data_IF_812475562707
#
_entry.id   IF_812475562707
#
_cell.length_a   1.000
_cell.length_b   1.000
_cell.length_c   1.000
_cell.angle_alpha   90.00
_cell.angle_beta   90.00
_cell.angle_gamma   90.00
#
_symmetry.space_group_name_H-M   'P 1'
#
loop_
_entity.id
_entity.type
_entity.pdbx_description
1 polymer ?
#
# COMPACT_ATOMS: atom_id res chain seq x y z
N UNK A 1 6.82 -2.02 22.15
CA UNK A 1 6.96 -0.31 21.80
C UNK A 1 6.67 -0.01 20.33
N UNK A 2 5.13 -0.22 20.42
CA UNK A 2 4.46 -0.27 19.15
C UNK A 2 4.34 0.58 18.00
N UNK A 3 5.12 0.60 17.39
CA UNK A 3 4.89 1.72 15.99
C UNK A 3 3.64 1.51 15.37
N UNK A 4 2.67 1.54 15.26
CA UNK A 4 1.64 1.56 14.33
C UNK A 4 1.96 2.06 13.47
N UNK A 5 1.70 2.40 12.09
CA UNK A 5 1.97 2.73 11.23
C UNK A 5 0.07 4.07 11.60
N UNK A 6 0.44 4.89 12.47
CA UNK A 6 -0.30 5.19 12.98
C UNK A 6 -1.25 5.87 11.64
N UNK A 7 -1.86 5.10 11.20
CA UNK A 7 -3.66 5.49 10.25
C UNK A 7 -4.48 6.42 11.36
N UNK A 8 -4.76 7.57 10.98
CA UNK A 8 -5.80 7.91 11.56
C UNK A 8 -7.12 7.65 11.24
N UNK A 9 -6.83 7.52 9.94
CA UNK A 9 -8.62 7.61 9.40
C UNK A 9 -8.43 6.32 8.32
N UNK A 10 -9.55 5.97 7.77
CA UNK A 10 -9.98 5.00 6.77
C UNK A 10 -11.30 4.75 6.19
N UNK A 11 -11.62 5.17 5.18
CA UNK A 11 -12.98 5.18 4.61
C UNK A 11 -12.98 4.24 3.30
N UNK A 12 -13.75 3.40 2.99
CA UNK A 12 -13.43 3.10 1.67
C UNK A 12 -14.88 4.32 1.15
N UNK A 13 -14.58 4.37 0.02
CA UNK A 13 -15.73 5.28 -0.62
C UNK A 13 -16.70 4.65 -2.09
N UNK A 14 -15.49 4.11 -2.42
CA UNK A 14 -16.34 3.24 -3.44
C UNK A 14 -15.83 1.52 -3.19
N UNK A 15 -16.81 0.76 -4.49
CA UNK A 15 -16.76 -0.66 -3.62
C UNK A 15 -16.87 -1.42 -5.38
N UNK A 16 -16.96 -2.32 -5.80
CA UNK A 16 -17.83 -3.13 -6.75
C UNK A 16 -16.85 -4.03 -6.71
N UNK A 17 -17.98 -5.33 -6.60
CA UNK A 17 -16.76 -6.50 -6.34
C UNK A 17 -18.27 -7.43 -7.67
N UNK A 18 -17.00 -8.29 -8.25
CA UNK A 18 -17.78 -8.79 -9.70
C UNK A 18 -17.09 -10.39 -8.73
N UNK A 19 -17.89 -11.35 -9.91
CA UNK A 19 -16.66 -12.98 -9.75
C UNK A 19 -15.27 -13.00 -9.85
N UNK A 20 -14.64 -11.93 -10.80
CA UNK A 20 -13.36 -12.35 -10.95
C UNK A 20 -12.68 -11.09 -10.68
N UNK A 21 -13.34 -10.11 -9.94
CA UNK A 21 -12.71 -8.60 -9.80
C UNK A 21 -13.17 -8.17 -8.54
N UNK A 22 -12.31 -7.52 -7.63
CA UNK A 22 -12.54 -6.51 -6.57
C UNK A 22 -11.99 -5.57 -6.48
N UNK A 23 -12.62 -4.22 -6.61
CA UNK A 23 -12.16 -2.69 -6.94
C UNK A 23 -12.71 -2.04 -6.15
N UNK A 24 -12.10 -1.61 -5.27
CA UNK A 24 -12.26 -0.45 -3.77
C UNK A 24 -11.44 0.88 -4.53
N UNK A 25 -12.30 1.71 -3.70
CA UNK A 25 -11.08 3.36 -3.79
C UNK A 25 -11.29 3.62 -2.25
N UNK A 26 -10.18 4.01 -1.88
CA UNK A 26 -10.00 4.55 -0.38
C UNK A 26 -9.57 5.89 0.16
N UNK A 27 -9.77 6.64 1.05
CA UNK A 27 -9.27 8.05 1.51
C UNK A 27 -8.77 7.39 2.52
N UNK A 28 -7.31 7.66 3.14
CA UNK A 28 -6.95 7.38 4.20
C UNK A 28 -5.74 8.66 4.98
N UNK A 29 -5.59 8.98 6.04
CA UNK A 29 -4.97 9.54 7.01
C UNK A 29 -3.91 9.12 7.92
N UNK A 30 -2.35 9.36 7.23
CA UNK A 30 -1.72 9.03 7.96
C UNK A 30 -0.32 10.20 8.79
N UNK A 31 0.31 9.44 9.24
CA UNK A 31 1.34 10.19 9.84
C UNK A 31 2.40 9.19 9.77
N UNK A 32 3.48 10.32 8.90
CA UNK A 32 5.03 9.85 8.56
C UNK A 32 5.64 9.17 9.66
N UNK A 33 6.22 7.91 9.61
CA UNK A 33 7.30 7.37 11.11
C UNK A 33 8.34 8.16 10.93
N UNK A 34 9.30 9.14 9.82
CA UNK A 34 10.21 9.49 10.11
C UNK A 34 10.26 11.44 10.25
N UNK A 35 8.60 11.59 9.85
CA UNK A 35 8.28 13.06 10.23
C UNK A 35 6.57 12.96 11.06
N UNK A 36 6.73 12.71 12.41
CA UNK A 36 5.44 12.64 12.54
C UNK A 36 4.40 13.96 12.72
N UNK A 37 5.16 15.14 12.84
CA UNK A 37 4.17 16.27 12.43
C UNK A 37 3.39 16.66 11.07
N UNK A 38 4.04 16.00 10.20
CA UNK A 38 3.36 15.98 8.89
C UNK A 38 2.31 14.60 8.86
N UNK A 39 0.86 15.34 8.59
CA UNK A 39 -0.46 14.90 8.14
C UNK A 39 -0.15 14.47 6.50
N UNK A 40 -1.00 13.00 5.93
CA UNK A 40 -0.70 12.99 4.82
C UNK A 40 -1.85 12.57 4.46
N UNK A 41 -2.77 13.02 3.50
CA UNK A 41 -4.28 12.36 2.54
C UNK A 41 -3.91 11.63 1.74
N UNK A 42 -4.25 10.66 1.81
CA UNK A 42 -3.98 9.86 0.71
C UNK A 42 -5.44 9.25 0.24
N UNK A 43 -5.18 9.25 -1.24
CA UNK A 43 -6.65 8.34 -2.09
C UNK A 43 -5.72 7.58 -2.66
N UNK A 44 -6.35 6.34 -2.50
CA UNK A 44 -6.25 5.16 -3.52
C UNK A 44 -7.32 4.13 -4.09
N UNK A 45 -6.91 3.69 -5.35
CA UNK A 45 -7.43 2.80 -5.99
C UNK A 45 -7.12 1.55 -6.36
N UNK A 46 -7.42 0.05 -5.97
CA UNK A 46 -7.48 -1.64 -5.33
C UNK A 46 -8.35 -1.86 -6.54
N UNK A 47 -7.32 -2.80 -7.34
CA UNK A 47 -8.11 -3.27 -8.19
C UNK A 47 -7.33 -5.03 -7.97
N UNK A 48 -8.17 -5.74 -7.64
CA UNK A 48 -7.79 -7.38 -7.10
C UNK A 48 -7.94 -8.12 -8.38
N UNK A 49 -7.80 -8.86 -9.27
CA UNK A 49 -8.09 -10.12 -10.37
C UNK A 49 -7.69 -10.95 -9.53
N UNK A 50 -8.97 -11.94 -9.16
CA UNK A 50 -9.34 -13.44 -9.14
C UNK A 50 -8.65 -14.18 -10.37
N UNK A 51 -7.90 -14.56 -10.81
CA UNK A 51 -8.21 -15.74 -11.90
C UNK A 51 -7.83 -16.93 -10.89
N UNK A 52 -9.43 -17.83 -10.80
CA UNK A 52 -9.19 -18.71 -9.94
C UNK A 52 -8.80 -20.53 -10.69
N UNK A 53 -8.27 -20.34 -11.83
CA UNK A 53 -7.53 -20.88 -12.90
C UNK A 53 -6.24 -21.08 -12.45
N UNK A 54 -5.76 -19.78 -12.08
CA UNK A 54 -3.62 -19.60 -11.74
C UNK A 54 -3.83 -19.51 -10.76
N UNK A 55 -2.78 -20.14 -9.99
CA UNK A 55 -2.00 -20.00 -9.03
C UNK A 55 -1.24 -18.44 -8.90
N UNK A 56 -1.67 -17.71 -9.61
CA UNK A 56 -1.14 -16.41 -9.17
C UNK A 56 -2.08 -15.56 -9.26
N UNK A 57 -2.05 -14.37 -8.35
CA UNK A 57 -2.90 -13.01 -8.21
C UNK A 57 -2.52 -11.62 -8.24
N UNK A 58 -2.78 -11.35 -8.42
CA UNK A 58 -2.41 -9.61 -8.83
C UNK A 58 -3.14 -8.67 -7.98
N UNK A 59 -2.84 -8.12 -7.18
CA UNK A 59 -3.57 -6.88 -6.29
C UNK A 59 -2.55 -5.43 -6.99
N UNK A 60 -3.45 -4.73 -7.80
CA UNK A 60 -3.14 -3.18 -8.28
C UNK A 60 -3.93 -2.09 -7.70
N UNK A 61 -2.45 -1.92 -7.16
CA UNK A 61 -3.05 0.01 -6.71
C UNK A 61 -2.43 1.29 -7.60
N UNK A 62 -3.62 1.84 -6.93
CA UNK A 62 -2.88 3.67 -7.28
C UNK A 62 -2.95 4.51 -6.23
N UNK A 63 -1.77 5.23 -5.81
CA UNK A 63 -2.11 5.92 -4.98
C UNK A 63 -1.75 7.64 -4.90
N UNK A 64 -2.48 8.44 -4.87
CA UNK A 64 -2.09 10.06 -5.14
C UNK A 64 -2.73 10.21 -2.92
N UNK A 65 -1.13 10.49 -3.02
CA UNK A 65 -1.05 10.89 -1.25
C UNK A 65 -0.56 13.05 -1.47
N UNK A 66 -1.21 13.58 -0.79
CA UNK A 66 -1.14 14.87 -0.38
C UNK A 66 -0.58 15.70 0.34
N UNK A 67 0.30 16.56 0.42
CA UNK A 67 0.85 16.91 2.13
C UNK A 67 0.28 18.59 2.04
N UNK A 68 0.09 19.01 3.09
CA UNK A 68 -0.21 20.66 3.29
C UNK A 68 -1.38 20.81 2.82
N UNK A 69 -2.64 20.01 2.96
CA UNK A 69 -3.67 20.49 2.80
C UNK A 69 -3.90 20.45 1.10
N UNK A 70 -3.41 19.46 1.20
CA UNK A 70 -3.76 19.05 -0.68
C UNK A 70 -3.08 20.04 -1.73
N UNK A 71 -1.98 20.60 -0.97
CA UNK A 71 -1.25 21.77 -1.66
C UNK A 71 -0.26 20.39 -2.75
N UNK A 72 0.87 19.92 -2.14
CA UNK A 72 1.36 19.15 -2.73
C UNK A 72 1.14 17.50 -2.96
N UNK A 73 0.97 17.32 -4.10
CA UNK A 73 0.36 15.76 -3.96
C UNK A 73 1.76 14.47 -5.35
N UNK A 74 2.17 13.56 -4.75
CA UNK A 74 2.47 12.52 -5.30
C UNK A 74 1.67 11.70 -5.39
N UNK A 75 1.96 11.04 -6.51
CA UNK A 75 1.78 9.56 -6.95
C UNK A 75 2.00 8.41 -6.87
N UNK A 76 1.70 7.06 -6.62
CA UNK A 76 2.20 6.09 -6.18
C UNK A 76 1.71 4.94 -7.52
N UNK A 77 2.51 3.86 -7.86
CA UNK A 77 1.72 2.84 -8.17
C UNK A 77 2.05 1.53 -7.67
N UNK A 78 1.46 0.55 -7.06
CA UNK A 78 2.14 -1.07 -6.19
C UNK A 78 1.72 -1.77 -7.23
N UNK A 79 2.16 -2.70 -7.45
CA UNK A 79 1.95 -4.19 -7.89
C UNK A 79 2.00 -5.14 -7.05
N UNK A 80 0.92 -5.71 -6.22
CA UNK A 80 1.65 -6.86 -5.51
C UNK A 80 1.01 -8.34 -6.16
N UNK A 81 1.97 -9.22 -6.26
CA UNK A 81 2.22 -10.46 -6.86
C UNK A 81 1.66 -11.79 -5.63
N UNK A 82 0.93 -12.50 -5.57
CA UNK A 82 0.85 -13.57 -4.57
C UNK A 82 0.94 -14.85 -5.64
N UNK A 83 1.56 -15.59 -5.16
CA UNK A 83 2.14 -16.98 -6.02
C UNK A 83 2.08 -18.44 -4.66
N UNK A 84 1.89 -19.59 -5.28
CA UNK A 84 2.61 -20.29 -4.51
C UNK A 84 4.14 -21.20 -5.23
N UNK A 85 4.39 -21.60 -4.67
CA UNK A 85 5.98 -22.13 -4.84
C UNK A 85 5.72 -23.77 -4.78
N UNK A 86 6.80 -24.11 -5.56
CA UNK A 86 6.94 -25.79 -5.47
C UNK A 86 6.99 -26.04 -4.13
N UNK A 87 7.30 -25.38 -2.98
CA UNK A 87 7.78 -25.92 -1.52
C UNK A 87 5.84 -25.71 -0.80
N UNK A 88 4.74 -25.58 -1.77
CA UNK A 88 3.87 -25.45 -0.90
C UNK A 88 4.05 -23.89 0.41
N UNK A 89 4.42 -23.33 0.12
CA UNK A 89 4.46 -22.24 0.49
C UNK A 89 4.21 -21.02 -0.25
N UNK A 90 3.27 -19.70 0.15
CA UNK A 90 3.19 -19.03 -0.60
C UNK A 90 4.13 -17.92 -0.63
N UNK A 91 4.62 -17.00 -1.83
CA UNK A 91 5.57 -16.47 -2.16
C UNK A 91 4.24 -15.14 -2.17
N UNK A 92 4.69 -14.06 -1.31
CA UNK A 92 4.13 -12.47 -1.48
C UNK A 92 5.67 -11.40 -2.19
N UNK A 93 5.53 -10.69 -3.75
CA UNK A 93 6.16 -10.01 -3.82
C UNK A 93 5.46 -8.59 -4.02
N UNK A 94 5.86 -7.28 -3.68
CA UNK A 94 5.14 -6.23 -3.82
C UNK A 94 6.47 -5.33 -4.78
N UNK A 95 5.87 -4.36 -5.67
CA UNK A 95 6.73 -4.08 -6.72
C UNK A 95 5.94 -2.37 -6.86
N UNK A 96 6.96 -1.38 -5.96
CA UNK A 96 6.42 0.00 -6.18
C UNK A 96 7.13 1.32 -6.67
N UNK A 97 6.29 1.90 -7.85
CA UNK A 97 6.73 3.04 -8.23
C UNK A 97 6.16 4.31 -7.95
N UNK A 98 6.94 5.19 -7.62
CA UNK A 98 6.58 6.17 -6.52
C UNK A 98 7.64 7.76 -6.93
N UNK A 99 6.35 8.75 -6.91
CA UNK A 99 7.34 9.71 -6.76
C UNK A 99 7.94 10.55 -5.76
N UNK A 100 9.10 11.05 -5.54
CA UNK A 100 9.21 12.32 -4.40
C UNK A 100 9.31 13.48 -4.45
N UNK A 101 9.36 14.14 -3.60
CA UNK A 101 10.22 15.90 -4.21
C UNK A 101 11.69 15.68 -4.20
N UNK A 102 12.14 16.43 -5.18
CA UNK A 102 13.46 16.47 -5.18
C UNK A 102 14.19 16.50 -3.89
N UNK A 103 14.19 17.70 -2.61
CA UNK A 103 14.81 18.70 -2.10
C UNK A 103 14.97 17.27 -0.93
N UNK A 104 13.40 16.51 -1.03
CA UNK A 104 13.41 15.47 0.26
C UNK A 104 13.50 14.08 -0.27
N UNK A 105 14.49 13.52 -1.05
CA UNK A 105 14.46 12.37 -2.05
C UNK A 105 15.06 11.09 -1.38
N UNK A 106 15.52 11.71 -0.25
CA UNK A 106 16.12 10.80 0.74
C UNK A 106 15.20 10.37 2.06
N UNK A 107 14.60 11.38 2.32
CA UNK A 107 13.57 11.20 3.69
C UNK A 107 12.61 10.57 3.09
N UNK A 108 12.42 10.23 1.83
CA UNK A 108 10.79 10.09 1.13
C UNK A 108 11.55 8.53 1.04
N UNK A 109 12.58 8.62 0.36
CA UNK A 109 13.01 6.90 0.38
C UNK A 109 12.90 6.05 1.54
N UNK A 110 13.73 7.02 2.50
CA UNK A 110 12.97 6.03 4.03
C UNK A 110 12.32 5.51 4.23
N UNK A 111 11.29 6.85 4.58
CA UNK A 111 10.12 6.23 4.63
C UNK A 111 9.29 5.04 4.03
N UNK A 112 9.34 5.16 2.69
CA UNK A 112 8.87 4.49 1.61
C UNK A 112 9.21 2.89 2.28
N UNK A 113 10.66 2.65 2.37
CA UNK A 113 11.13 1.70 2.58
C UNK A 113 10.22 0.93 4.15
N UNK A 114 10.83 1.74 4.76
CA UNK A 114 10.26 1.77 6.50
C UNK A 114 8.45 0.69 6.42
N UNK A 115 7.62 1.74 5.86
CA UNK A 115 6.61 1.39 5.62
C UNK A 115 6.35 -0.05 4.84
N UNK A 116 7.02 0.08 3.84
CA UNK A 116 7.06 -1.65 2.94
C UNK A 116 7.60 -2.67 3.91
N UNK A 117 8.57 -2.70 4.47
CA UNK A 117 8.77 -3.51 5.06
C UNK A 117 8.23 -3.81 6.77
N UNK A 118 7.31 -2.85 6.99
CA UNK A 118 6.40 -3.23 8.57
C UNK A 118 5.24 -3.72 7.31
N UNK A 119 4.51 -3.46 6.46
CA UNK A 119 3.29 -3.59 5.66
C UNK A 119 3.70 -5.47 5.37
N UNK A 120 4.74 -5.59 5.01
CA UNK A 120 5.15 -6.94 4.99
C UNK A 120 5.16 -8.04 6.13
N UNK A 121 5.99 -7.37 6.80
CA UNK A 121 6.52 -7.48 8.30
C UNK A 121 5.22 -8.18 8.77
N UNK A 122 4.02 -7.53 8.79
CA UNK A 122 2.80 -7.53 9.44
C UNK A 122 1.84 -8.75 9.04
N UNK A 123 1.84 -8.31 7.48
CA UNK A 123 1.21 -9.34 6.36
C UNK A 123 1.71 -10.61 7.16
N UNK A 124 3.20 -11.13 6.92
CA UNK A 124 3.76 -12.32 7.41
C UNK A 124 3.24 -12.80 8.74
N UNK A 125 3.32 -11.86 9.74
CA UNK A 125 2.79 -12.38 11.56
C UNK A 125 1.32 -11.83 11.17
N UNK A 126 0.39 -12.12 10.35
CA UNK A 126 -0.90 -12.01 10.70
C UNK A 126 -1.00 -13.78 9.91
N UNK A 127 -0.34 -14.54 9.49
CA UNK A 127 -0.24 -15.29 8.73
C UNK A 127 0.54 -16.76 9.03
N UNK A 128 1.81 -16.25 9.88
CA UNK A 128 2.51 -17.12 10.48
C UNK A 128 1.99 -17.48 11.98
N UNK A 129 1.21 -16.85 12.45
CA UNK A 129 -0.39 -16.93 13.77
C UNK A 129 -1.41 -17.89 13.27
#
# INVERSE_FOLDING_TARGET
MDTYLSRISFEIVSEIKNVNSWKYSVKYEERLSHWPYVRNYATANIVTDFNYSDDIHFINSTHRTCFLKNTFCLESKGTFLIHSNLLNSVVCKEHVIYQCPIFMSLLCLREVVYQRNHILGNLKKHFDN
#
